data_IF_683693454261
#
_entry.id   IF_683693454261
#
_cell.length_a   1.000
_cell.length_b   1.000
_cell.length_c   1.000
_cell.angle_alpha   90.00
_cell.angle_beta   90.00
_cell.angle_gamma   90.00
#
_symmetry.space_group_name_H-M   'P 1'
#
loop_
_entity.id
_entity.type
_entity.pdbx_description
1 polymer ?
#
# COMPACT_ATOMS: atom_id res chain seq x y z
N UNK A 1 -20.09 15.05 -12.99
CA UNK A 1 -19.45 15.68 -13.85
C UNK A 1 -20.55 15.75 -15.23
N UNK A 2 -20.44 15.75 -16.23
CA UNK A 2 -21.67 15.55 -17.53
C UNK A 2 -20.94 15.75 -19.06
N UNK A 3 -21.65 15.53 -19.45
CA UNK A 3 -21.49 15.13 -21.25
C UNK A 3 -20.58 14.23 -22.02
N UNK A 4 -20.35 14.21 -22.56
CA UNK A 4 -19.24 13.11 -23.68
C UNK A 4 -18.71 12.41 -22.91
N UNK A 5 -17.51 13.45 -21.86
CA UNK A 5 -16.82 12.39 -21.21
C UNK A 5 -17.05 11.77 -20.04
N UNK A 6 -18.23 11.93 -19.53
CA UNK A 6 -18.53 10.73 -18.27
C UNK A 6 -19.76 9.87 -19.41
N UNK A 7 -20.36 10.15 -20.71
CA UNK A 7 -20.59 8.75 -21.57
C UNK A 7 -19.95 8.09 -22.06
N UNK A 8 -18.55 8.62 -22.30
CA UNK A 8 -17.43 7.68 -22.86
C UNK A 8 -16.69 7.07 -21.59
N UNK A 9 -17.00 7.53 -20.53
CA UNK A 9 -16.80 6.64 -19.07
C UNK A 9 -17.40 5.65 -18.76
N UNK A 10 -18.86 5.91 -19.03
CA UNK A 10 -19.46 4.46 -18.40
C UNK A 10 -19.73 3.77 -19.33
N UNK A 11 -19.26 3.87 -20.94
CA UNK A 11 -19.01 2.68 -21.68
C UNK A 11 -18.18 2.05 -21.49
N UNK A 12 -17.43 2.62 -20.64
CA UNK A 12 -15.68 1.30 -20.32
C UNK A 12 -16.63 0.59 -19.10
N UNK A 13 -16.45 1.76 -17.55
CA UNK A 13 -16.89 1.22 -16.42
C UNK A 13 -18.02 1.18 -16.00
N UNK A 14 -19.49 1.36 -16.25
CA UNK A 14 -20.68 1.29 -16.81
C UNK A 14 -20.96 2.13 -16.15
N UNK A 15 -20.83 2.72 -15.01
CA UNK A 15 -21.99 3.62 -13.87
C UNK A 15 -20.26 4.35 -13.16
N UNK A 16 -19.26 5.44 -14.29
CA UNK A 16 -18.61 6.18 -13.72
C UNK A 16 -18.87 6.78 -12.04
N UNK A 17 -19.97 7.42 -11.67
CA UNK A 17 -19.89 7.99 -10.24
C UNK A 17 -19.42 6.58 -9.50
N UNK A 18 -20.50 5.91 -9.32
CA UNK A 18 -19.96 4.55 -8.52
C UNK A 18 -19.13 3.81 -8.58
N UNK A 19 -18.33 3.79 -10.00
CA UNK A 19 -16.88 3.44 -10.07
C UNK A 19 -15.79 4.30 -9.55
N UNK A 20 -15.97 5.92 -9.32
CA UNK A 20 -15.01 6.76 -8.71
C UNK A 20 -15.40 7.08 -7.09
N UNK A 21 -16.59 6.38 -6.45
CA UNK A 21 -17.12 6.49 -5.17
C UNK A 21 -16.28 5.31 -4.75
N UNK A 22 -16.18 4.10 -5.34
CA UNK A 22 -15.51 2.85 -5.18
C UNK A 22 -13.92 2.98 -4.86
N UNK A 23 -13.31 3.56 -5.68
CA UNK A 23 -12.26 3.63 -5.99
C UNK A 23 -12.06 5.11 -4.44
N UNK A 24 -12.80 5.82 -4.68
CA UNK A 24 -12.19 6.52 -3.29
C UNK A 24 -12.24 5.59 -2.14
N UNK A 25 -13.09 5.13 -1.69
CA UNK A 25 -13.27 4.34 -0.61
C UNK A 25 -12.45 3.25 -0.11
N UNK A 26 -11.92 2.46 -1.57
CA UNK A 26 -10.33 1.77 -1.58
C UNK A 26 -9.66 2.26 -1.01
N UNK A 27 -9.08 3.71 -1.83
CA UNK A 27 -7.48 4.11 -1.21
C UNK A 27 -8.15 4.74 -0.09
N UNK A 28 -9.02 5.26 0.47
CA UNK A 28 -9.68 5.20 2.04
C UNK A 28 -8.87 4.43 3.28
N UNK A 29 -9.58 3.26 2.48
CA UNK A 29 -9.17 1.70 3.65
C UNK A 29 -7.77 1.51 3.26
N UNK A 30 -7.28 1.54 2.33
CA UNK A 30 -5.89 1.36 2.08
C UNK A 30 -4.76 2.38 3.19
N UNK A 31 -5.43 3.79 3.01
CA UNK A 31 -4.84 4.69 3.99
C UNK A 31 -4.99 4.33 5.56
N UNK A 32 -6.25 3.72 5.58
CA UNK A 32 -6.59 3.32 7.32
C UNK A 32 -5.80 2.26 7.59
N UNK A 33 -5.58 1.39 6.65
CA UNK A 33 -4.57 -0.04 6.99
C UNK A 33 -3.13 0.48 6.83
N UNK A 34 -2.72 1.35 6.40
CA UNK A 34 -1.05 2.26 6.11
C UNK A 34 -0.70 2.20 7.31
N UNK A 35 -1.39 3.61 7.87
CA UNK A 35 -0.69 4.36 8.83
C UNK A 35 -0.49 3.39 10.81
N UNK A 36 -1.47 2.70 11.04
CA UNK A 36 -1.26 1.72 11.85
C UNK A 36 -0.08 0.35 11.28
N UNK A 37 0.10 0.26 10.31
CA UNK A 37 1.48 -0.31 9.52
C UNK A 37 2.84 0.15 10.21
N UNK A 38 2.48 1.28 9.70
CA UNK A 38 3.71 2.54 9.83
C UNK A 38 4.20 2.53 11.11
N UNK A 39 3.07 2.77 11.99
CA UNK A 39 3.51 2.97 13.68
C UNK A 39 3.86 1.45 14.29
N UNK A 40 3.86 0.05 13.30
CA UNK A 40 3.71 -0.79 14.27
C UNK A 40 4.99 -1.04 14.55
N UNK A 41 5.12 -1.10 16.14
CA UNK A 41 6.23 -1.68 17.14
C UNK A 41 7.71 -2.53 16.08
N UNK A 42 7.03 -3.39 15.47
CA UNK A 42 7.77 -4.80 14.88
C UNK A 42 8.08 -3.71 13.32
N UNK A 43 7.44 -2.94 12.92
CA UNK A 43 7.73 -2.54 11.51
C UNK A 43 8.80 -1.63 11.72
N UNK A 44 9.10 -0.88 12.90
CA UNK A 44 10.13 0.34 13.47
C UNK A 44 11.19 -0.62 14.24
N UNK A 45 11.02 -1.62 14.63
CA UNK A 45 12.52 -2.37 14.88
C UNK A 45 12.82 -2.88 13.23
N UNK A 46 12.47 -3.53 12.55
CA UNK A 46 13.16 -4.19 11.43
C UNK A 46 13.59 -2.57 10.56
N UNK A 47 12.87 -1.53 10.61
CA UNK A 47 12.98 -0.19 10.04
C UNK A 47 14.57 -0.27 10.80
N UNK A 48 14.70 -0.18 11.85
CA UNK A 48 15.94 0.79 12.86
C UNK A 48 17.02 -0.05 12.56
N UNK A 49 17.28 -1.86 11.86
CA UNK A 49 18.01 -2.64 12.01
C UNK A 49 18.43 -2.66 10.36
N UNK A 50 17.45 -2.43 9.42
CA UNK A 50 17.81 -1.82 8.27
C UNK A 50 18.87 -0.34 7.97
N UNK A 51 18.44 0.04 9.01
CA UNK A 51 19.33 1.64 8.45
C UNK A 51 20.59 1.06 9.15
N UNK A 52 20.27 0.67 10.47
CA UNK A 52 22.22 0.13 10.75
C UNK A 52 22.66 -0.77 10.15
N UNK A 53 22.06 -1.66 9.47
CA UNK A 53 22.59 -2.24 8.22
C UNK A 53 23.63 -1.00 7.07
N UNK A 54 22.47 -0.34 6.62
CA UNK A 54 23.02 0.50 5.46
C UNK A 54 24.12 1.80 6.24
N UNK A 55 23.71 1.87 7.36
CA UNK A 55 25.28 2.67 7.44
C UNK A 55 26.25 1.68 7.80
N UNK A 56 26.48 0.64 8.47
CA UNK A 56 27.24 -0.32 8.75
C UNK A 56 28.40 -0.40 7.01
N UNK A 57 26.81 -0.23 5.54
CA UNK A 57 27.72 0.05 4.41
C UNK A 57 28.09 0.87 4.07
N UNK A 58 28.43 1.98 4.82
CA UNK A 58 28.89 3.55 4.69
C UNK A 58 27.95 4.53 4.03
N UNK A 59 26.30 4.13 4.35
CA UNK A 59 25.46 4.85 3.50
C UNK A 59 24.56 5.18 5.05
N UNK A 60 25.11 6.18 5.58
CA UNK A 60 24.86 7.13 7.32
C UNK A 60 23.35 7.82 6.37
N UNK A 61 22.16 7.87 7.13
CA UNK A 61 21.35 8.96 7.06
C UNK A 61 20.30 7.82 5.80
N UNK A 62 20.19 7.06 5.95
CA UNK A 62 19.17 6.45 4.76
C UNK A 62 18.15 6.09 5.39
N UNK A 63 17.36 6.65 4.82
CA UNK A 63 15.76 6.43 5.44
C UNK A 63 14.81 5.35 4.28
N UNK A 64 14.21 4.47 4.60
CA UNK A 64 13.30 3.51 4.18
C UNK A 64 12.58 4.90 3.06
N UNK A 65 12.60 4.13 1.92
CA UNK A 65 10.90 4.49 1.16
C UNK A 65 11.59 6.17 0.94
N UNK A 66 13.15 6.81 1.08
CA UNK A 66 13.54 8.29 0.48
C UNK A 66 14.43 7.41 -0.33
N UNK A 67 14.89 8.52 -1.71
CA UNK A 67 16.20 8.55 -2.59
C UNK A 67 17.28 8.29 -1.58
N UNK A 68 17.56 6.82 -1.63
CA UNK A 68 19.44 7.08 -1.15
C UNK A 68 20.31 7.25 -2.31
N UNK A 69 21.36 8.30 -2.27
CA UNK A 69 21.74 7.92 -3.47
C UNK A 69 22.20 7.14 -4.60
N UNK A 70 21.69 7.37 -5.57
CA UNK A 70 21.52 6.68 -6.64
C UNK A 70 22.72 5.41 -7.09
N UNK A 71 23.61 5.14 -6.66
CA UNK A 71 24.54 4.61 -6.72
C UNK A 71 23.79 3.38 -6.91
N UNK A 72 24.80 2.68 -7.65
CA UNK A 72 25.02 0.91 -7.91
C UNK A 72 25.01 0.54 -6.71
N UNK A 73 25.91 1.12 -6.02
CA UNK A 73 26.31 0.57 -4.77
C UNK A 73 25.32 0.52 -3.62
N UNK A 74 24.74 1.83 -3.49
CA UNK A 74 23.52 2.03 -2.08
C UNK A 74 22.15 0.70 -2.70
N UNK A 75 22.07 0.86 -4.22
CA UNK A 75 21.41 -0.49 -4.33
C UNK A 75 21.26 -1.98 -4.39
N UNK A 76 22.80 -1.90 -4.43
CA UNK A 76 22.97 -3.44 -4.01
C UNK A 76 22.97 -3.39 -2.25
N UNK A 77 23.27 -2.39 -1.52
CA UNK A 77 23.00 -2.16 -0.22
C UNK A 77 21.91 -2.79 0.50
N UNK A 78 20.91 -1.78 0.10
CA UNK A 78 19.85 -1.71 0.19
C UNK A 78 18.89 -2.91 -0.05
N UNK A 79 19.04 -3.48 -1.09
CA UNK A 79 18.74 -4.69 -1.45
C UNK A 79 19.20 -6.00 -0.79
N UNK A 80 20.50 -6.20 -0.08
CA UNK A 80 21.34 -7.14 0.64
C UNK A 80 20.98 -6.86 2.17
N UNK A 81 20.70 -5.92 2.69
CA UNK A 81 20.26 -5.18 3.88
C UNK A 81 18.83 -5.54 4.30
N UNK A 82 17.90 -5.62 3.63
CA UNK A 82 16.48 -5.53 3.55
C UNK A 82 16.22 -6.79 3.73
N UNK A 83 17.14 -8.09 2.66
CA UNK A 83 16.78 -9.52 2.94
C UNK A 83 17.21 -9.77 4.04
N UNK A 84 18.81 -9.17 4.43
CA UNK A 84 19.10 -9.86 5.60
C UNK A 84 18.20 -9.72 7.01
N UNK A 85 17.60 -8.43 7.31
CA UNK A 85 16.97 -7.83 8.58
C UNK A 85 15.13 -8.84 8.47
N UNK A 86 14.79 -9.23 6.84
CA UNK A 86 13.71 -9.48 6.73
C UNK A 86 12.65 -8.56 6.87
N UNK A 87 13.21 -7.32 6.12
CA UNK A 87 12.55 -6.20 6.21
C UNK A 87 11.34 -5.89 5.58
N UNK A 88 10.90 -6.49 4.17
CA UNK A 88 9.88 -6.78 3.53
C UNK A 88 9.09 -7.81 3.60
N UNK A 89 9.25 -8.80 4.66
CA UNK A 89 8.26 -10.00 4.82
C UNK A 89 7.68 -9.68 6.42
N UNK A 90 9.03 -9.15 7.05
CA UNK A 90 7.93 -8.31 8.59
C UNK A 90 7.39 -7.76 7.90
N UNK A 91 6.99 -6.05 7.43
CA UNK A 91 6.27 -5.09 6.58
C UNK A 91 5.30 -6.26 6.25
N UNK A 92 5.02 -6.77 5.34
CA UNK A 92 4.01 -7.40 4.72
C UNK A 92 3.06 -8.69 5.60
N UNK A 93 3.69 -9.17 6.36
CA UNK A 93 2.80 -9.74 7.68
C UNK A 93 2.25 -8.77 8.65
N UNK A 94 2.81 -7.52 9.00
CA UNK A 94 1.61 -6.41 9.98
C UNK A 94 0.59 -6.08 8.36
N UNK A 95 1.58 -5.61 7.66
CA UNK A 95 0.88 -4.79 6.55
C UNK A 95 -0.85 -5.69 6.20
N UNK A 96 -0.72 -7.04 6.21
CA UNK A 96 -1.87 -8.39 6.22
C UNK A 96 -2.69 -8.05 7.15
N UNK A 97 -1.97 -7.76 8.27
CA UNK A 97 -3.00 -7.89 9.69
C UNK A 97 -3.90 -6.92 9.63
N UNK A 98 -3.13 -5.82 9.83
CA UNK A 98 -3.55 -4.51 9.32
C UNK A 98 -5.08 -3.99 8.68
N UNK A 99 -4.45 -4.78 7.15
CA UNK A 99 -5.40 -4.96 6.00
C UNK A 99 -6.75 -5.85 6.44
N UNK A 100 -6.78 -6.59 7.05
CA UNK A 100 -7.34 -7.65 7.53
C UNK A 100 -8.30 -7.24 8.74
N UNK A 101 -7.71 -6.20 9.65
CA UNK A 101 -8.39 -5.76 10.69
C UNK A 101 -9.41 -4.49 10.02
N UNK A 102 -9.27 -3.91 9.12
CA UNK A 102 -10.15 -2.66 8.54
C UNK A 102 -10.51 -3.59 7.27
N UNK A 103 -10.85 -4.80 6.83
CA UNK A 103 -11.85 -5.74 6.31
C UNK A 103 -12.60 -5.63 6.94
N UNK A 104 -12.50 -6.43 8.24
CA UNK A 104 -13.14 -6.89 9.22
C UNK A 104 -14.39 -5.65 9.81
N UNK A 105 -14.15 -4.63 9.61
CA UNK A 105 -14.26 -3.53 9.82
C UNK A 105 -15.69 -2.66 9.53
N UNK A 106 -15.16 -2.89 7.89
CA UNK A 106 -15.96 -2.22 6.87
C UNK A 106 -16.60 -3.31 6.08
N UNK A 107 -16.88 -4.17 6.37
CA UNK A 107 -17.34 -5.82 5.55
C UNK A 107 -18.54 -5.84 5.10
N UNK A 108 -19.68 -4.46 5.71
CA UNK A 108 -21.05 -4.41 5.82
C UNK A 108 -21.14 -3.12 3.72
N UNK A 109 -19.93 -2.41 4.67
CA UNK A 109 -19.59 -1.38 3.71
C UNK A 109 -19.20 -2.20 1.70
N UNK A 110 -18.40 -2.84 2.19
CA UNK A 110 -17.47 -3.22 0.85
C UNK A 110 -18.83 -3.83 0.82
N UNK A 111 -19.70 -4.83 1.14
CA UNK A 111 -20.61 -5.92 0.55
C UNK A 111 -21.58 -5.28 0.00
N UNK A 112 -22.03 -3.80 0.76
CA UNK A 112 -22.88 -2.97 -0.65
C UNK A 112 -22.09 -2.34 -1.73
N UNK A 113 -20.95 -2.01 -1.52
CA UNK A 113 -20.32 -1.37 -2.68
C UNK A 113 -20.03 -2.46 -3.84
N UNK A 114 -19.57 -3.62 -3.48
CA UNK A 114 -19.22 -5.04 -4.27
C UNK A 114 -20.95 -4.98 -5.21
N UNK A 115 -21.73 -5.01 -4.62
CA UNK A 115 -23.36 -5.46 -5.37
C UNK A 115 -23.47 -4.35 -6.12
N UNK A 116 -22.59 -2.79 -5.92
CA UNK A 116 -23.20 -2.12 -7.31
C UNK A 116 -22.54 -2.18 -8.00
N UNK A 117 -21.06 -2.79 -8.53
CA UNK A 117 -20.23 -3.15 -9.23
C UNK A 117 -20.78 -3.75 -10.76
N UNK A 118 -20.91 -3.40 -12.14
CA UNK A 118 -21.45 -4.21 -12.99
C UNK A 118 -20.51 -5.47 -12.59
N UNK A 119 -21.52 -6.68 -13.10
CA UNK A 119 -21.11 -8.14 -12.92
C UNK A 119 -19.88 -8.50 -14.36
N UNK A 120 -19.46 -7.30 -15.13
CA UNK A 120 -18.49 -7.72 -16.17
C UNK A 120 -17.11 -7.24 -15.25
N UNK A 121 -16.84 -7.64 -13.97
CA UNK A 121 -15.26 -7.36 -13.31
C UNK A 121 -15.28 -8.26 -12.29
N UNK A 122 -17.00 -9.10 -12.09
CA UNK A 122 -17.19 -10.17 -11.07
C UNK A 122 -16.38 -11.49 -11.97
N UNK A 123 -14.82 -11.52 -11.35
CA UNK A 123 -14.37 -13.22 -11.42
C UNK A 123 -14.80 -14.52 -11.70
#
# INVERSE_FOLDING_TARGET
MGGCLEEGHNIVVGDYGAWIDTIDALQRLEAEARFPTEHDPRVEAVLAAWSDCMAAAGHSGATHGEPVDVSRAAAVADATCNNSVGLASSWRTVEVASEWSVLAEYEPMLVEMLSRIPSVWQP
#
